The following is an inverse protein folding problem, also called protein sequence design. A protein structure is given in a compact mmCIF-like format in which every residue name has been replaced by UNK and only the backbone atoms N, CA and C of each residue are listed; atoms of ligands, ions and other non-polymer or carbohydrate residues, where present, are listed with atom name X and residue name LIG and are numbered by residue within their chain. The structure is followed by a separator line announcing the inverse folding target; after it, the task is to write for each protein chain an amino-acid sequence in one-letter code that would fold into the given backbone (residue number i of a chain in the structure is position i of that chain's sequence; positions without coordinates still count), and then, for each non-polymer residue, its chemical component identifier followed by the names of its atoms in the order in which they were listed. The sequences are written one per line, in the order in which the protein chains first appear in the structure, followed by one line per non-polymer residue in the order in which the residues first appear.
data_IF_281773639691
#
_entry.id   IF_281773639691
#
_cell.length_a   1.000
_cell.length_b   1.000
_cell.length_c   1.000
_cell.angle_alpha   90.00
_cell.angle_beta   90.00
_cell.angle_gamma   90.00
#
_symmetry.space_group_name_H-M   'P 1'
#
loop_
_entity.id
_entity.type
_entity.pdbx_description
1 polymer ?
#
# COMPACT_ATOMS: atom_id res chain seq x y z
N UNK A 1 50.05 7.33 0.53
CA UNK A 1 49.77 7.37 -0.98
C UNK A 1 49.71 6.83 -1.50
N UNK A 2 48.91 6.53 -3.06
CA UNK A 2 47.97 5.32 -3.60
C UNK A 2 49.70 5.72 -4.69
N UNK A 3 50.73 4.23 -4.85
CA UNK A 3 51.49 4.58 -5.64
C UNK A 3 51.43 3.52 -6.67
N UNK A 4 51.92 3.41 -8.26
CA UNK A 4 51.34 2.30 -9.16
C UNK A 4 51.60 2.51 -10.15
N UNK A 5 51.98 2.01 -11.41
CA UNK A 5 52.50 2.41 -12.85
C UNK A 5 51.23 2.80 -13.42
N UNK A 6 51.26 4.10 -14.14
CA UNK A 6 49.88 4.49 -15.30
C UNK A 6 49.62 3.51 -16.37
N UNK A 7 48.39 3.57 -16.09
CA UNK A 7 48.09 2.77 -17.55
C UNK A 7 47.05 3.31 -18.72
N UNK A 8 46.74 3.22 -19.75
CA UNK A 8 46.50 3.27 -20.75
C UNK A 8 45.19 2.65 -21.60
N UNK A 9 44.16 3.34 -21.13
CA UNK A 9 42.80 3.32 -21.73
C UNK A 9 42.03 3.76 -22.82
N UNK A 10 41.39 3.20 -23.81
CA UNK A 10 40.55 3.69 -24.62
C UNK A 10 39.76 2.94 -25.10
N UNK A 11 38.27 3.74 -25.97
CA UNK A 11 37.52 2.23 -27.05
C UNK A 11 36.59 3.21 -27.96
N UNK A 12 35.97 2.80 -28.30
CA UNK A 12 35.34 2.65 -29.54
C UNK A 12 33.86 2.37 -29.19
N UNK A 13 32.85 3.27 -29.28
CA UNK A 13 31.57 2.53 -29.67
C UNK A 13 31.16 2.86 -31.57
N UNK A 14 30.41 2.07 -31.80
CA UNK A 14 30.00 2.30 -33.38
C UNK A 14 28.79 1.74 -33.07
N UNK A 15 27.70 2.89 -34.28
CA UNK A 15 26.41 2.07 -33.98
C UNK A 15 25.98 2.04 -35.10
N UNK A 16 26.03 0.67 -35.39
CA UNK A 16 25.81 0.59 -37.03
C UNK A 16 24.97 0.56 -37.79
N UNK A 17 24.26 0.91 -38.82
CA UNK A 17 23.62 0.75 -39.95
C UNK A 17 22.15 -0.18 -39.70
N UNK A 18 22.47 -1.26 -39.01
CA UNK A 18 21.44 -1.68 -38.20
C UNK A 18 20.70 -1.50 -36.59
N UNK A 19 20.20 -0.54 -36.53
CA UNK A 19 19.90 0.10 -35.39
C UNK A 19 19.68 -0.53 -34.24
N UNK A 20 19.24 -1.46 -34.22
CA UNK A 20 19.02 -2.36 -32.83
C UNK A 20 20.49 -2.57 -32.61
N UNK A 21 21.64 -3.02 -33.27
CA UNK A 21 22.59 -3.20 -32.97
C UNK A 21 24.00 -2.12 -32.44
N UNK A 22 24.38 -2.38 -31.66
CA UNK A 22 25.84 -1.41 -31.54
C UNK A 22 26.85 -2.30 -31.12
N UNK A 23 28.42 -2.04 -31.42
CA UNK A 23 29.17 -2.74 -31.53
C UNK A 23 30.27 -1.60 -30.19
N UNK A 24 30.99 -2.47 -29.32
CA UNK A 24 32.11 -1.64 -28.63
C UNK A 24 33.29 -2.46 -28.92
N UNK A 25 34.51 -1.65 -28.73
CA UNK A 25 35.68 -1.88 -28.77
C UNK A 25 36.61 -1.26 -27.92
N UNK A 26 37.06 -1.76 -26.84
CA UNK A 26 37.93 -1.43 -25.49
C UNK A 26 39.44 -1.88 -25.57
N UNK A 27 40.03 -1.28 -25.53
CA UNK A 27 41.70 -1.51 -25.01
C UNK A 27 42.14 -0.87 -23.89
N UNK A 28 43.05 -1.85 -23.20
CA UNK A 28 43.11 -1.74 -21.78
C UNK A 28 44.78 -2.59 -21.71
N UNK A 29 45.09 -1.33 -21.23
CA UNK A 29 46.73 -1.34 -20.67
C UNK A 29 46.97 -1.83 -19.32
N UNK A 30 45.94 -2.22 -18.67
CA UNK A 30 46.35 -2.67 -17.50
C UNK A 30 47.35 -4.07 -17.53
N UNK A 31 48.19 -4.19 -16.04
CA UNK A 31 48.99 -5.58 -16.37
C UNK A 31 48.56 -6.02 -14.71
N UNK A 32 47.72 -7.27 -14.54
CA UNK A 32 46.82 -7.73 -13.77
C UNK A 32 47.96 -8.74 -12.74
N UNK A 33 49.50 -8.50 -13.31
CA UNK A 33 50.31 -9.59 -12.55
C UNK A 33 50.53 -9.83 -11.83
N UNK A 34 50.37 -8.44 -10.72
CA UNK A 34 50.68 -8.13 -9.04
C UNK A 34 49.06 -7.77 -8.75
N UNK A 35 48.33 -8.26 -9.00
CA UNK A 35 46.68 -8.07 -8.17
C UNK A 35 46.51 -8.54 -7.29
N UNK A 36 46.00 -8.13 -6.18
CA UNK A 36 46.18 -8.77 -4.71
C UNK A 36 44.91 -9.77 -4.66
N UNK A 37 44.13 -9.58 -5.80
CA UNK A 37 42.93 -10.73 -6.57
C UNK A 37 43.36 -11.52 -6.34
N UNK A 38 44.49 -12.33 -6.54
CA UNK A 38 44.99 -13.02 -7.22
C UNK A 38 45.41 -13.37 -8.54
N UNK A 39 45.95 -13.90 -9.60
CA UNK A 39 46.47 -14.02 -10.68
C UNK A 39 45.13 -14.08 -11.91
N UNK A 40 44.97 -12.74 -12.11
CA UNK A 40 43.90 -12.85 -13.58
C UNK A 40 44.45 -13.27 -14.99
N UNK A 41 44.07 -14.22 -15.37
CA UNK A 41 45.04 -14.51 -16.84
C UNK A 41 44.40 -13.39 -17.44
N UNK A 42 44.76 -12.92 -18.75
CA UNK A 42 44.51 -11.96 -19.60
C UNK A 42 45.09 -12.35 -20.90
N UNK A 43 44.78 -12.85 -21.92
CA UNK A 43 45.33 -13.35 -23.17
C UNK A 43 44.95 -12.21 -24.31
N UNK A 44 44.32 -11.11 -24.19
CA UNK A 44 44.12 -10.22 -25.00
C UNK A 44 44.25 -9.00 -24.00
N UNK A 45 44.71 -7.82 -24.55
CA UNK A 45 44.69 -5.98 -24.13
C UNK A 45 42.87 -5.60 -24.50
N UNK A 46 42.08 -6.44 -25.47
CA UNK A 46 41.07 -6.16 -26.20
C UNK A 46 39.95 -6.62 -25.55
N UNK A 47 38.78 -5.70 -25.31
CA UNK A 47 37.36 -6.14 -25.54
C UNK A 47 37.02 -5.97 -26.27
N UNK A 48 35.57 -6.64 -26.55
CA UNK A 48 34.60 -6.49 -27.99
C UNK A 48 33.32 -7.02 -27.33
N UNK A 49 32.51 -5.77 -27.50
CA UNK A 49 30.99 -5.91 -27.21
C UNK A 49 30.25 -5.57 -27.97
N UNK A 50 28.94 -6.23 -27.65
CA UNK A 50 27.99 -6.56 -29.16
C UNK A 50 26.77 -6.11 -27.70
N UNK A 51 25.78 -4.98 -28.29
CA UNK A 51 25.01 -4.62 -27.36
C UNK A 51 23.64 -4.87 -28.56
N UNK A 52 22.45 -5.85 -28.22
CA UNK A 52 21.09 -5.86 -29.11
C UNK A 52 19.84 -5.63 -28.44
N UNK A 53 19.29 -4.36 -29.16
CA UNK A 53 17.62 -4.07 -28.56
C UNK A 53 16.55 -4.79 -29.27
N UNK A 54 16.65 -5.78 -28.24
CA UNK A 54 15.37 -7.13 -28.66
C UNK A 54 14.20 -6.00 -28.99
N UNK A 55 13.64 -4.80 -27.65
CA UNK A 55 12.77 -4.17 -27.63
C UNK A 55 13.26 -3.00 -27.06
N UNK A 56 11.83 -1.91 -27.36
CA UNK A 56 11.91 -0.80 -26.62
C UNK A 56 12.51 -0.95 -24.85
N UNK A 57 11.89 -1.63 -24.38
CA UNK A 57 12.63 -2.02 -22.75
C UNK A 57 13.17 -3.16 -22.49
N UNK A 58 13.94 -4.27 -23.32
CA UNK A 58 14.83 -5.09 -23.22
C UNK A 58 16.03 -4.80 -24.06
N UNK A 59 17.29 -4.55 -23.52
CA UNK A 59 18.34 -5.12 -24.38
C UNK A 59 19.15 -6.11 -23.93
N UNK A 60 20.08 -6.79 -24.80
CA UNK A 60 20.49 -8.08 -24.73
C UNK A 60 22.17 -7.79 -25.13
N UNK A 61 23.03 -7.88 -24.18
CA UNK A 61 24.94 -7.78 -24.27
C UNK A 61 25.66 -9.04 -24.50
N UNK A 62 26.53 -8.89 -25.04
CA UNK A 62 27.26 -10.27 -25.13
C UNK A 62 28.73 -9.85 -25.51
N UNK A 63 29.98 -9.77 -24.43
CA UNK A 63 31.45 -9.55 -24.44
C UNK A 63 32.45 -10.61 -24.27
N UNK A 64 33.18 -9.90 -25.26
CA UNK A 64 34.07 -11.13 -25.32
C UNK A 64 35.44 -10.13 -24.41
N UNK A 65 36.07 -10.69 -23.19
CA UNK A 65 36.77 -9.87 -22.47
C UNK A 65 38.00 -10.24 -22.48
N UNK A 66 39.07 -9.93 -22.23
CA UNK A 66 40.41 -10.50 -21.50
C UNK A 66 41.45 -11.37 -22.54
N UNK A 67 40.44 -12.03 -23.66
CA UNK A 67 40.93 -13.16 -24.47
C UNK A 67 40.54 -14.20 -23.69
N UNK A 68 39.73 -14.34 -22.58
CA UNK A 68 39.44 -15.91 -22.16
C UNK A 68 37.85 -15.30 -21.75
N UNK A 69 37.54 -14.53 -21.51
CA UNK A 69 35.90 -14.18 -21.04
C UNK A 69 34.98 -14.61 -21.79
N UNK A 70 33.64 -14.99 -21.99
CA UNK A 70 32.68 -14.13 -22.13
C UNK A 70 31.89 -13.77 -21.41
N UNK A 71 30.95 -12.27 -21.20
CA UNK A 71 30.12 -12.47 -20.46
C UNK A 71 28.84 -12.29 -21.02
N UNK A 72 27.62 -12.02 -20.82
CA UNK A 72 26.52 -12.40 -21.40
C UNK A 72 25.57 -11.75 -20.27
N UNK A 73 24.38 -10.43 -21.08
CA UNK A 73 23.38 -10.25 -19.62
C UNK A 73 22.40 -9.46 -20.46
N UNK A 74 21.06 -8.71 -19.75
CA UNK A 74 20.28 -8.58 -20.01
C UNK A 74 19.75 -6.87 -19.70
N UNK A 75 19.51 -6.33 -20.10
CA UNK A 75 18.85 -4.35 -19.13
C UNK A 75 17.73 -4.46 -19.75
N UNK A 76 16.73 -4.22 -18.26
CA UNK A 76 15.28 -4.08 -18.51
C UNK A 76 15.23 -2.83 -18.23
N UNK A 77 14.05 -2.15 -18.77
CA UNK A 77 13.74 -0.45 -18.64
C UNK A 77 12.10 -0.35 -18.55
N UNK A 78 11.89 0.14 -17.36
CA UNK A 78 10.55 -0.04 -17.49
C UNK A 78 9.96 1.57 -17.17
N UNK A 79 8.94 2.31 -16.93
CA UNK A 79 8.77 3.60 -16.73
C UNK A 79 7.48 3.20 -15.52
N UNK A 80 7.87 3.48 -14.32
CA UNK A 80 7.14 3.41 -12.95
C UNK A 80 6.32 4.81 -13.35
N UNK A 81 6.20 5.95 -13.99
CA UNK A 81 5.76 6.64 -14.20
C UNK A 81 4.35 6.53 -14.53
N UNK A 82 3.86 5.46 -15.37
CA UNK A 82 2.40 4.73 -15.96
C UNK A 82 1.62 3.36 -15.16
N UNK A 83 3.01 2.55 -14.22
CA UNK A 83 2.77 1.62 -13.71
C UNK A 83 1.73 1.73 -12.53
N UNK A 84 0.44 1.92 -13.06
CA UNK A 84 -0.93 2.13 -12.09
C UNK A 84 -1.00 0.48 -11.19
N UNK A 85 -1.01 0.60 -9.73
CA UNK A 85 -0.93 -0.87 -8.85
C UNK A 85 -2.37 -1.25 -9.14
N UNK A 86 -2.65 -2.56 -10.11
CA UNK A 86 -4.03 -2.88 -10.01
C UNK A 86 -4.83 -3.42 -8.62
N UNK A 87 -5.10 -2.46 -7.65
CA UNK A 87 -5.98 -2.81 -6.56
C UNK A 87 -7.13 -3.72 -7.03
N UNK A 88 -7.34 -4.88 -6.79
CA UNK A 88 -8.84 -5.61 -6.99
C UNK A 88 -9.22 -5.15 -5.60
N UNK A 89 -10.23 -4.05 -5.18
CA UNK A 89 -10.62 -3.75 -3.76
C UNK A 89 -12.21 -4.39 -3.65
N UNK A 90 -12.33 -4.21 -2.91
CA UNK A 90 -14.12 -4.65 -2.53
C UNK A 90 -14.69 -3.45 -2.68
N UNK A 91 -16.01 -3.70 -3.52
CA UNK A 91 -17.18 -3.13 -3.87
C UNK A 91 -17.43 -2.27 -2.05
N UNK A 92 -17.87 -0.81 -2.67
CA UNK A 92 -18.17 0.04 -1.84
C UNK A 92 -19.32 -0.72 -1.17
N UNK A 93 -19.72 -0.69 0.10
CA UNK A 93 -21.18 -1.67 0.67
C UNK A 93 -22.34 -1.28 -0.05
N UNK A 94 -23.00 -1.79 -0.69
CA UNK A 94 -24.47 -0.98 -0.75
C UNK A 94 -25.12 -0.53 0.35
N UNK A 95 -26.15 0.96 0.11
CA UNK A 95 -26.90 1.63 0.90
C UNK A 95 -28.06 0.58 0.94
N UNK A 96 -28.64 -0.05 2.07
CA UNK A 96 -29.71 -1.01 2.01
C UNK A 96 -30.20 -0.60 3.71
N UNK A 97 -30.54 -0.14 4.19
CA UNK A 97 -31.01 0.34 5.89
C UNK A 97 -31.48 -0.20 6.11
N UNK A 98 -31.09 -0.86 7.51
CA UNK A 98 -32.23 -2.23 8.01
C UNK A 98 -32.69 -1.13 9.22
N UNK A 99 -33.92 -0.94 9.49
CA UNK A 99 -34.33 -0.29 10.65
C UNK A 99 -33.79 -1.03 11.75
N UNK A 100 -32.96 -0.35 13.06
CA UNK A 100 -32.50 -0.69 14.86
C UNK A 100 -32.98 0.12 15.41
N UNK A 101 -33.82 -0.98 16.37
CA UNK A 101 -34.00 -0.28 17.95
C UNK A 101 -32.60 0.89 18.41
N UNK A 102 -33.01 1.74 19.53
CA UNK A 102 -32.15 2.32 20.03
C UNK A 102 -31.29 1.26 20.70
N UNK A 103 -31.37 0.00 20.88
CA UNK A 103 -29.80 -1.08 21.67
C UNK A 103 -30.21 -1.91 20.29
N UNK A 104 -28.72 -1.73 20.02
CA UNK A 104 -28.12 -2.53 18.78
C UNK A 104 -27.74 -4.08 19.35
N UNK A 105 -28.03 -5.12 18.40
CA UNK A 105 -27.95 -6.01 18.80
C UNK A 105 -26.49 -6.52 18.30
N UNK A 106 -25.93 -7.75 19.19
CA UNK A 106 -24.55 -7.94 19.17
C UNK A 106 -24.03 -8.42 17.72
N UNK A 107 -25.31 -9.44 16.89
CA UNK A 107 -24.97 -9.74 15.51
C UNK A 107 -24.54 -8.37 14.79
N UNK A 108 -25.62 -7.96 14.83
CA UNK A 108 -25.25 -6.47 13.80
C UNK A 108 -24.16 -5.50 13.75
N UNK A 109 -23.60 -5.56 15.11
CA UNK A 109 -22.31 -4.80 15.73
C UNK A 109 -21.40 -5.75 14.76
N UNK A 110 -21.84 -6.72 15.12
CA UNK A 110 -20.30 -8.01 14.66
C UNK A 110 -20.14 -8.01 13.01
N UNK A 111 -21.11 -7.70 12.21
CA UNK A 111 -21.11 -7.26 11.04
C UNK A 111 -20.38 -6.34 10.72
N UNK A 112 -20.75 -5.33 11.53
CA UNK A 112 -20.32 -3.48 11.41
C UNK A 112 -19.13 -3.41 10.90
N UNK A 113 -18.45 -4.18 12.36
CA UNK A 113 -17.00 -4.31 12.74
C UNK A 113 -16.34 -5.33 11.65
N UNK A 114 -16.91 -5.99 11.28
CA UNK A 114 -16.00 -6.99 10.11
C UNK A 114 -15.85 -6.25 9.03
N UNK A 115 -17.02 -5.67 8.67
CA UNK A 115 -16.76 -4.32 7.32
C UNK A 115 -16.30 -2.95 7.60
N UNK A 116 -16.30 -2.98 8.66
CA UNK A 116 -15.17 -1.62 9.16
C UNK A 116 -13.71 -2.49 8.94
N UNK A 117 -13.40 -3.15 9.29
CA UNK A 117 -12.19 -4.07 9.13
C UNK A 117 -11.74 -4.54 8.12
N UNK A 118 -12.57 -5.16 7.00
CA UNK A 118 -12.10 -5.75 5.61
C UNK A 118 -12.86 -4.86 4.68
N UNK A 119 -13.71 -4.12 4.50
CA UNK A 119 -14.12 -3.67 3.50
C UNK A 119 -13.67 -1.67 3.67
N UNK A 120 -14.08 -1.17 5.13
CA UNK A 120 -13.32 0.00 5.37
C UNK A 120 -12.06 0.46 5.58
N UNK A 121 -11.37 -0.88 5.95
CA UNK A 121 -9.77 -0.78 6.23
C UNK A 121 -9.57 -0.27 7.12
N UNK A 122 -10.06 -0.04 8.48
CA UNK A 122 -10.11 0.20 9.88
C UNK A 122 -9.21 -0.53 10.68
N UNK A 123 -7.73 -0.61 10.67
CA UNK A 123 -7.72 -1.97 12.06
C UNK A 123 -8.09 -1.35 13.49
N UNK A 124 -8.76 -2.57 14.39
CA UNK A 124 -8.99 -2.34 15.30
C UNK A 124 -10.06 -1.32 15.65
N UNK A 125 -10.97 -1.93 15.01
CA UNK A 125 -12.04 -0.76 14.48
C UNK A 125 -13.22 -0.75 16.17
N UNK A 126 -14.04 -0.14 16.96
CA UNK A 126 -14.63 0.11 17.61
C UNK A 126 -16.11 0.79 17.33
N UNK A 127 -17.28 0.38 18.26
CA UNK A 127 -18.49 1.07 18.06
C UNK A 127 -18.85 1.59 18.89
N UNK A 128 -19.04 2.92 19.28
CA UNK A 128 -20.14 3.03 20.23
C UNK A 128 -20.73 3.75 20.59
N UNK A 129 -21.56 4.05 21.41
CA UNK A 129 -23.05 5.40 21.18
C UNK A 129 -23.21 6.07 22.93
N UNK A 130 -23.74 7.26 22.70
CA UNK A 130 -23.60 8.20 23.59
C UNK A 130 -24.67 9.29 23.05
N UNK A 131 -25.40 9.57 23.40
CA UNK A 131 -26.37 10.17 23.64
C UNK A 131 -27.10 10.01 21.98
N UNK A 132 -26.94 11.22 21.33
CA UNK A 132 -28.01 10.94 19.45
C UNK A 132 -26.60 10.85 18.90
N UNK A 133 -25.03 10.42 19.50
CA UNK A 133 -23.82 10.18 18.70
C UNK A 133 -23.32 8.77 18.35
N UNK A 134 -23.25 8.55 17.36
CA UNK A 134 -22.50 7.38 17.09
C UNK A 134 -21.18 7.61 16.34
N UNK A 135 -20.16 6.39 17.51
CA UNK A 135 -18.54 7.15 17.86
C UNK A 135 -18.13 5.67 16.66
N UNK A 136 -17.24 5.84 15.50
CA UNK A 136 -16.37 4.71 14.88
C UNK A 136 -14.97 4.91 15.19
N UNK A 137 -14.11 4.69 15.49
CA UNK A 137 -12.87 4.68 15.64
C UNK A 137 -12.28 3.20 15.29
N UNK A 138 -11.05 3.57 15.02
CA UNK A 138 -10.28 2.81 14.37
C UNK A 138 -8.67 3.28 13.59
N UNK A 139 -7.89 2.72 12.97
CA UNK A 139 -6.56 3.23 12.16
C UNK A 139 -6.78 2.51 10.83
N UNK A 140 -6.88 3.56 10.26
CA UNK A 140 -7.00 3.46 8.85
C UNK A 140 -5.67 2.70 8.22
N UNK A 141 -5.56 1.51 7.51
CA UNK A 141 -4.43 0.98 7.29
C UNK A 141 -4.47 0.66 5.29
N UNK A 142 -5.75 0.37 5.02
CA UNK A 142 -5.60 0.43 3.90
C UNK A 142 -6.15 1.55 2.61
N UNK A 143 -6.29 2.43 2.76
CA UNK A 143 -6.51 3.69 1.99
C UNK A 143 -5.92 4.75 2.06
N UNK A 144 -5.01 4.77 1.30
CA UNK A 144 -4.16 6.11 0.97
C UNK A 144 -4.34 7.17 1.30
N UNK A 145 -5.65 7.53 0.80
CA UNK A 145 -6.86 8.77 1.28
C UNK A 145 -7.61 8.11 2.17
N UNK A 146 -7.93 8.37 2.86
CA UNK A 146 -8.59 8.12 4.50
C UNK A 146 -10.04 8.69 4.10
N UNK A 147 -10.34 9.63 3.40
CA UNK A 147 -12.03 9.41 3.04
C UNK A 147 -12.26 8.64 2.59
N UNK A 148 -11.84 7.71 1.47
CA UNK A 148 -12.30 6.54 1.16
C UNK A 148 -12.82 5.60 2.30
N UNK A 149 -11.95 5.27 3.02
CA UNK A 149 -12.08 4.59 4.44
C UNK A 149 -13.58 5.06 5.32
N UNK A 150 -13.68 6.21 5.71
CA UNK A 150 -14.48 7.17 6.15
C UNK A 150 -15.76 7.64 5.34
N UNK A 151 -15.77 7.49 4.15
CA UNK A 151 -17.01 6.92 3.31
C UNK A 151 -17.82 5.84 2.98
N UNK A 152 -16.73 4.66 3.09
CA UNK A 152 -17.06 3.42 3.50
C UNK A 152 -17.56 3.02 5.28
N UNK A 153 -17.32 3.43 5.69
CA UNK A 153 -17.46 3.55 7.02
C UNK A 153 -18.96 3.85 7.54
N UNK A 154 -19.04 5.40 7.30
CA UNK A 154 -20.39 6.38 7.26
C UNK A 154 -21.25 5.16 6.67
N UNK A 155 -21.54 4.78 5.04
CA UNK A 155 -22.47 3.60 4.87
C UNK A 155 -22.67 2.50 5.08
N UNK A 156 -21.47 1.72 6.17
CA UNK A 156 -21.67 0.78 6.71
C UNK A 156 -22.23 1.02 8.22
N UNK A 157 -22.16 1.76 9.35
CA UNK A 157 -22.96 2.05 9.82
C UNK A 157 -24.62 3.11 9.64
N UNK A 158 -24.43 3.36 8.88
CA UNK A 158 -25.64 3.98 8.35
C UNK A 158 -26.62 3.10 7.76
N UNK A 159 -26.25 1.45 7.61
CA UNK A 159 -26.87 0.34 6.97
C UNK A 159 -27.72 -0.13 8.18
N UNK A 160 -27.08 -0.23 9.36
CA UNK A 160 -27.94 -0.36 10.57
C UNK A 160 -27.82 0.25 11.97
N UNK A 161 -27.96 1.82 11.50
CA UNK A 161 -28.23 2.96 12.38
C UNK A 161 -28.77 2.96 13.39
N UNK A 162 -28.45 2.63 15.19
CA UNK A 162 -29.87 2.64 15.62
C UNK A 162 -30.85 4.14 16.05
N UNK A 163 -32.01 4.13 16.30
CA UNK A 163 -32.94 4.83 16.55
C UNK A 163 -32.31 5.99 17.25
N UNK A 164 -32.72 7.38 16.93
CA UNK A 164 -32.22 8.42 17.77
C UNK A 164 -30.99 9.39 17.58
N UNK A 165 -29.62 8.22 16.44
CA UNK A 165 -29.10 8.94 16.41
C UNK A 165 -28.70 10.10 15.25
N UNK A 166 -28.37 11.04 15.08
CA UNK A 166 -27.97 12.03 14.70
C UNK A 166 -26.33 12.81 14.25
N UNK A 167 -25.81 12.04 14.84
CA UNK A 167 -24.92 12.29 14.44
C UNK A 167 -23.82 11.16 14.22
N UNK A 168 -23.11 11.21 13.11
CA UNK A 168 -21.97 10.02 13.34
C UNK A 168 -20.50 10.70 13.03
N UNK A 169 -19.44 10.14 14.03
CA UNK A 169 -17.99 10.55 14.06
C UNK A 169 -17.28 9.31 14.25
N UNK A 170 -16.85 9.87 12.92
CA UNK A 170 -15.58 8.57 12.64
C UNK A 170 -14.09 9.07 12.88
N UNK A 171 -13.27 8.90 13.89
CA UNK A 171 -12.30 8.79 14.35
C UNK A 171 -11.11 8.42 14.65
N UNK A 172 -9.79 8.99 13.34
CA UNK A 172 -8.92 7.96 12.72
C UNK A 172 -7.74 7.97 13.88
N UNK A 173 -7.26 6.73 14.20
CA UNK A 173 -6.13 6.66 15.11
C UNK A 173 -5.15 6.43 14.25
N UNK A 174 -3.61 6.67 14.76
CA UNK A 174 -2.35 6.49 14.79
C UNK A 174 -1.62 5.56 15.99
N UNK A 175 -1.29 4.43 16.11
CA UNK A 175 -0.66 3.68 17.48
C UNK A 175 -1.63 4.38 18.42
N UNK A 176 -2.50 3.70 18.39
CA UNK A 176 -3.30 3.88 19.53
C UNK A 176 -4.25 5.38 19.73
N UNK A 177 -3.34 6.74 19.26
CA UNK A 177 -3.98 7.73 19.80
C UNK A 177 -4.53 8.62 18.65
N UNK A 178 -5.81 9.26 18.84
CA UNK A 178 -6.80 9.61 18.43
C UNK A 178 -6.19 11.11 17.23
N UNK A 179 -6.08 11.28 16.07
CA UNK A 179 -5.45 11.62 15.08
C UNK A 179 -6.31 12.96 14.97
N UNK A 180 -7.94 12.59 14.14
CA UNK A 180 -9.14 13.44 13.74
C UNK A 180 -9.97 12.63 13.89
N UNK A 181 -11.43 13.99 14.10
CA UNK A 181 -12.28 13.30 13.74
C UNK A 181 -13.44 13.80 12.55
N UNK A 182 -14.24 12.93 11.59
CA UNK A 182 -14.74 13.76 10.76
C UNK A 182 -16.34 13.03 11.18
N UNK A 183 -16.83 14.56 11.61
CA UNK A 183 -18.10 14.67 11.89
C UNK A 183 -19.19 14.83 10.84
N UNK A 184 -20.21 13.71 10.58
CA UNK A 184 -20.90 13.68 9.10
C UNK A 184 -22.52 13.54 10.29
N UNK A 185 -23.65 14.72 9.97
CA UNK A 185 -24.82 14.61 9.90
C UNK A 185 -25.77 13.46 9.22
N UNK A 186 -26.51 12.61 9.91
CA UNK A 186 -26.78 11.33 9.67
C UNK A 186 -28.23 11.99 8.77
N UNK A 187 -29.10 13.27 8.73
CA UNK A 187 -30.32 13.39 7.65
C UNK A 187 -29.51 13.74 6.49
N UNK A 188 -28.62 14.51 6.43
CA UNK A 188 -27.51 15.13 5.10
C UNK A 188 -26.80 13.65 4.14
N UNK A 189 -26.45 13.01 5.23
CA UNK A 189 -25.72 11.22 4.68
C UNK A 189 -26.94 10.57 4.13
N UNK A 190 -28.02 10.90 4.61
CA UNK A 190 -28.85 9.65 4.02
C UNK A 190 -29.34 10.71 2.72
N UNK A 191 -29.66 11.63 2.79
CA UNK A 191 -30.21 12.07 1.04
C UNK A 191 -29.26 11.71 0.45
N UNK A 192 -27.73 12.32 0.62
CA UNK A 192 -26.55 11.68 -0.35
C UNK A 192 -26.79 10.13 -0.88
N UNK A 193 -26.79 9.49 0.48
CA UNK A 193 -27.05 7.44 0.13
C UNK A 193 -28.42 6.98 -0.50
N UNK A 194 -29.37 7.76 -0.30
CA UNK A 194 -30.33 7.99 -1.30
C UNK A 194 -30.89 7.73 -2.70
N UNK A 195 -30.04 9.42 -3.05
CA UNK A 195 -29.92 9.74 -4.08
C UNK A 195 -30.46 10.80 -3.93
N UNK A 196 -30.10 11.74 -4.64
CA UNK A 196 -30.81 13.47 -5.10
C UNK A 196 -30.87 13.61 -6.43
N UNK A 197 -32.35 14.04 -7.03
CA UNK A 197 -32.60 14.48 -7.82
C UNK A 197 -31.62 15.56 -8.80
N UNK A 198 -31.62 15.32 -10.13
CA UNK A 198 -30.34 16.36 -10.79
C UNK A 198 -30.58 17.87 -10.97
N UNK A 199 -29.92 18.55 -10.25
CA UNK A 199 -29.90 20.05 -9.89
C UNK A 199 -30.83 20.37 -8.88
N UNK A 200 -31.10 19.70 -7.60
CA UNK A 200 -31.29 19.58 -6.17
C UNK A 200 -30.54 19.12 -5.53
N UNK A 201 -29.31 18.68 -5.80
CA UNK A 201 -27.73 18.05 -4.93
C UNK A 201 -27.92 19.05 -3.95
N UNK A 202 -27.89 18.33 -2.56
CA UNK A 202 -27.83 19.05 -1.34
C UNK A 202 -26.20 18.95 -0.80
N UNK A 203 -25.59 20.34 0.11
CA UNK A 203 -24.25 20.12 0.69
C UNK A 203 -24.45 18.49 1.55
N UNK A 204 -23.44 17.39 1.59
CA UNK A 204 -23.29 16.64 2.54
C UNK A 204 -22.92 17.49 3.90
N UNK A 205 -23.10 17.34 4.91
CA UNK A 205 -22.89 18.73 6.06
C UNK A 205 -21.90 17.56 6.92
N UNK A 206 -20.66 17.55 6.33
CA UNK A 206 -19.67 16.93 7.21
C UNK A 206 -18.74 17.87 6.97
N UNK A 207 -17.86 17.65 8.48
CA UNK A 207 -16.65 18.83 9.07
C UNK A 207 -15.29 17.66 9.70
N UNK A 208 -13.89 18.09 9.42
CA UNK A 208 -12.77 17.30 9.98
C UNK A 208 -12.78 18.41 11.05
N UNK A 209 -12.51 18.21 12.23
CA UNK A 209 -12.54 18.60 13.64
C UNK A 209 -11.30 17.82 14.60
N UNK A 210 -10.91 18.34 15.40
CA UNK A 210 -10.27 18.10 16.46
C UNK A 210 -10.64 16.40 16.87
N UNK A 211 -10.15 15.92 17.09
CA UNK A 211 -10.34 14.30 17.48
C UNK A 211 -11.17 13.83 18.93
N UNK A 212 -12.20 13.46 18.53
CA UNK A 212 -13.12 13.60 19.68
C UNK A 212 -13.28 12.12 19.98
N UNK A 213 -13.42 11.32 21.10
CA UNK A 213 -13.60 10.06 21.36
C UNK A 213 -14.25 10.14 22.82
N UNK A 214 -15.37 9.19 23.14
CA UNK A 214 -16.71 9.46 24.30
C UNK A 214 -15.70 9.33 25.38
N UNK A 215 -15.96 10.21 26.66
CA UNK A 215 -15.42 10.00 28.05
C UNK A 215 -15.51 8.90 28.55
N UNK A 216 -17.58 8.55 28.17
CA UNK A 216 -17.84 7.31 29.03
C UNK A 216 -18.79 6.99 27.20
N UNK A 217 -19.23 5.63 27.63
CA UNK A 217 -20.15 4.76 26.48
C UNK A 217 -21.47 4.03 26.99
N UNK A 218 -22.26 4.26 26.45
CA UNK A 218 -23.93 3.94 26.38
C UNK A 218 -23.87 2.28 26.41
N UNK A 219 -23.48 2.68 24.74
CA UNK A 219 -23.24 0.81 24.21
C UNK A 219 -21.76 1.15 23.48
N UNK A 220 -21.00 -0.08 23.63
CA UNK A 220 -19.98 0.23 23.16
C UNK A 220 -19.25 -1.26 22.41
N UNK A 221 -19.13 -1.72 21.83
CA UNK A 221 -18.37 -2.88 20.94
C UNK A 221 -16.95 -2.94 20.41
N UNK A 222 -15.91 -4.07 20.45
CA UNK A 222 -14.67 -3.66 19.84
C UNK A 222 -14.08 -5.43 19.24
N UNK A 223 -13.48 -5.36 18.21
CA UNK A 223 -13.51 -6.87 18.19
C UNK A 223 -11.76 -7.21 18.84
N UNK A 224 -12.32 -8.13 19.51
CA UNK A 224 -11.13 -8.44 20.66
C UNK A 224 -9.81 -9.06 19.64
N UNK A 225 -8.83 -8.78 20.20
CA UNK A 225 -7.58 -9.58 19.52
C UNK A 225 -7.07 -10.92 19.76
N UNK A 226 -6.84 -11.37 18.62
CA UNK A 226 -7.00 -12.48 19.11
C UNK A 226 -5.62 -13.09 19.59
N UNK A 227 -5.56 -13.41 20.69
CA UNK A 227 -4.47 -14.46 21.10
C UNK A 227 -3.38 -15.23 20.99
N UNK A 228 -3.72 -15.71 19.49
CA UNK A 228 -2.93 -16.56 18.79
C UNK A 228 -3.23 -15.74 17.21
N UNK A 229 -1.87 -15.10 17.08
CA UNK A 229 -1.93 -14.82 15.23
C UNK A 229 -0.34 -15.73 14.77
N UNK A 230 -1.05 -16.12 13.36
CA UNK A 230 0.45 -16.92 12.45
C UNK A 230 0.57 -15.87 11.28
N UNK A 231 1.33 -15.74 10.90
CA UNK A 231 1.63 -14.93 9.86
C UNK A 231 2.82 -15.75 8.88
N UNK A 232 2.40 -15.67 7.57
CA UNK A 232 3.44 -16.75 6.85
C UNK A 232 3.54 -15.11 5.88
N UNK A 233 4.57 -14.34 6.02
CA UNK A 233 5.31 -13.55 5.13
C UNK A 233 6.11 -14.01 3.63
N UNK A 234 6.00 -14.39 2.95
CA UNK A 234 7.16 -14.46 2.10
C UNK A 234 7.80 -13.55 1.36
N UNK A 235 9.23 -13.07 2.02
CA UNK A 235 9.80 -11.91 1.52
C UNK A 235 10.54 -12.29 0.16
N UNK A 236 10.26 -11.43 -0.75
CA UNK A 236 10.90 -11.19 -2.51
C UNK A 236 12.17 -9.84 -1.79
N UNK A 237 12.91 -10.01 -1.88
CA UNK A 237 14.26 -8.65 -1.63
C UNK A 237 14.75 -9.23 -3.03
N UNK A 238 13.81 -8.01 -3.36
CA UNK A 238 14.19 -7.33 -5.30
C UNK A 238 15.02 -6.16 -4.99
N UNK A 239 15.89 -6.10 -4.79
CA UNK A 239 16.88 -4.36 -5.31
C UNK A 239 16.66 -4.25 -6.50
N UNK A 240 16.09 -3.00 -6.65
CA UNK A 240 16.14 -2.12 -8.50
C UNK A 240 16.67 -0.87 -7.98
N UNK A 241 17.60 -0.03 -8.48
CA UNK A 241 18.61 0.62 -7.97
C UNK A 241 17.83 1.44 -7.25
N UNK A 242 18.27 2.30 -6.38
CA UNK A 242 17.62 2.73 -4.79
C UNK A 242 16.73 4.26 -5.39
N UNK A 243 15.68 3.97 -4.55
CA UNK A 243 15.03 4.83 -3.63
C UNK A 243 13.94 4.18 -3.11
N UNK A 244 14.53 3.38 -1.63
CA UNK A 244 13.44 2.45 -1.16
C UNK A 244 11.87 2.69 -0.91
N UNK A 245 11.18 1.58 -1.65
CA UNK A 245 9.99 1.31 -1.32
C UNK A 245 9.84 -0.47 -0.80
N UNK A 246 9.24 -0.79 0.43
CA UNK A 246 9.26 -1.82 0.80
C UNK A 246 7.50 -1.98 0.46
N UNK A 247 7.14 -3.05 -0.68
CA UNK A 247 6.13 -3.00 -0.50
C UNK A 247 5.57 -4.13 0.37
N UNK A 248 5.31 -4.06 1.22
CA UNK A 248 4.59 -5.27 2.25
C UNK A 248 3.23 -5.28 1.82
N UNK A 249 2.74 -6.41 2.04
CA UNK A 249 1.29 -6.64 1.65
C UNK A 249 0.86 -8.14 2.42
N UNK A 250 1.23 -7.93 3.61
CA UNK A 250 0.43 -8.94 4.68
C UNK A 250 -0.62 -9.51 4.27
N UNK A 251 -0.99 -10.58 4.32
CA UNK A 251 -1.84 -11.67 4.05
C UNK A 251 -2.38 -11.90 5.41
N UNK A 252 -3.47 -11.62 5.96
CA UNK A 252 -3.97 -11.25 7.58
C UNK A 252 -5.13 -12.78 6.88
N UNK A 253 -4.72 -13.58 8.11
CA UNK A 253 -6.26 -14.70 8.26
C UNK A 253 -6.31 -14.79 9.97
N UNK A 254 -6.77 -13.71 10.15
CA UNK A 254 -7.60 -14.15 11.49
C UNK A 254 -7.67 -15.36 11.96
N UNK A 255 -8.53 -15.82 13.43
CA UNK A 255 -9.26 -16.79 13.97
C UNK A 255 -10.57 -15.65 13.63
N UNK A 256 -11.20 -16.76 13.75
CA UNK A 256 -12.78 -15.94 14.14
C UNK A 256 -13.17 -15.06 15.26
N UNK A 257 -13.60 -13.88 15.09
CA UNK A 257 -13.57 -12.31 15.57
C UNK A 257 -14.34 -12.75 16.95
N UNK A 258 -13.98 -12.92 17.91
CA UNK A 258 -14.61 -12.21 19.17
C UNK A 258 -15.06 -11.24 19.24
N UNK A 259 -16.14 -10.53 19.40
CA UNK A 259 -16.96 -9.26 19.48
C UNK A 259 -17.10 -9.11 21.09
N UNK A 260 -16.50 -8.05 21.98
CA UNK A 260 -16.85 -7.76 23.15
C UNK A 260 -17.62 -6.56 23.51
N UNK A 261 -18.34 -6.34 24.05
CA UNK A 261 -18.79 -5.01 24.90
C UNK A 261 -18.02 -3.98 25.72
N UNK A 262 -18.51 -2.73 25.98
CA UNK A 262 -18.30 -2.33 27.16
C UNK A 262 -19.08 -1.58 27.99
N UNK A 263 -18.64 -1.51 29.30
CA UNK A 263 -17.36 -1.46 29.53
C UNK A 263 -17.17 -3.04 30.26
N UNK A 264 -17.36 -3.96 30.06
CA UNK A 264 -17.43 -5.22 30.61
C UNK A 264 -16.30 -5.97 29.23
N UNK A 265 -15.11 -6.04 29.69
CA UNK A 265 -14.08 -6.93 28.80
C UNK A 265 -14.66 -8.58 28.44
N UNK A 266 -14.39 -9.41 27.29
CA UNK A 266 -13.85 -10.65 27.53
C UNK A 266 -12.83 -10.84 27.79
#
# INVERSE_FOLDING_TARGET
MFHGPASLFGGIEYQTPWQPLRLKLEYEGNNYSEDFAGKIEQKSKFNVGAIYRVTDWADVNLSYERGNTVMFGFTLRTNFNDMRPHYNDNARPAYQPEPQDAIIQHSVVANQLTLLKYNAGFADPKIQTKGDTLYVTGEQVKYRDSREGIERANRIVMNDLPEGIRTIRVTENRLNLPQVTTETDVASLRRHLEGEPLGHETELVQKRIEPVVPESTEQGWYIDKSRFDFHIDPVLNQSVGGAGKLLHVPAWRDGKPRICGLPTTC
#
